data_IF_861481150744
#
_entry.id   IF_861481150744
#
_cell.length_a   1.000
_cell.length_b   1.000
_cell.length_c   1.000
_cell.angle_alpha   90.00
_cell.angle_beta   90.00
_cell.angle_gamma   90.00
#
_symmetry.space_group_name_H-M   'P 1'
#
loop_
_entity.id
_entity.type
_entity.pdbx_description
1 polymer ?
#
# COMPACT_ATOMS: atom_id res chain seq x y z
N UNK A 1 12.35 -4.36 3.45
CA UNK A 1 11.66 -4.87 1.96
C UNK A 1 10.72 -4.31 1.88
N UNK A 2 10.79 -3.94 0.64
CA UNK A 2 9.21 -3.31 -0.27
C UNK A 2 8.49 -3.85 -1.60
N UNK A 3 7.46 -3.97 -1.30
CA UNK A 3 7.24 -4.89 -2.74
C UNK A 3 6.07 -4.02 -3.34
N UNK A 4 6.23 -3.52 -4.69
CA UNK A 4 5.47 -2.71 -5.07
C UNK A 4 4.17 -3.17 -5.85
N UNK A 5 3.13 -2.37 -5.24
CA UNK A 5 1.61 -3.15 -5.55
C UNK A 5 0.76 -1.77 -6.13
N UNK A 6 0.30 -2.18 -7.53
CA UNK A 6 -0.57 -1.02 -7.91
C UNK A 6 -0.03 0.37 -8.44
N UNK A 7 1.12 0.34 -9.15
CA UNK A 7 2.45 1.15 -9.38
C UNK A 7 2.65 2.52 -8.51
N UNK A 8 1.38 2.78 -7.43
CA UNK A 8 1.90 4.28 -7.13
C UNK A 8 1.97 3.60 -5.11
N UNK A 9 2.17 2.38 -5.18
CA UNK A 9 2.02 2.06 -3.41
C UNK A 9 3.00 0.98 -3.79
N UNK A 10 3.83 1.07 -2.66
CA UNK A 10 4.89 0.14 -1.44
C UNK A 10 4.45 -0.36 -0.76
N UNK A 11 4.31 -1.80 -0.52
CA UNK A 11 4.04 -2.53 0.41
C UNK A 11 5.22 -2.94 1.36
N UNK A 12 5.16 -2.56 2.24
CA UNK A 12 6.24 -2.52 3.73
C UNK A 12 6.18 -3.34 4.51
N UNK A 13 6.95 -2.77 5.79
CA UNK A 13 6.43 -3.88 7.53
C UNK A 13 6.27 -5.24 6.95
N UNK A 14 6.07 -5.24 8.32
CA UNK A 14 5.92 -6.83 8.65
C UNK A 14 5.47 -8.14 8.09
N UNK A 15 4.29 -7.29 6.89
CA UNK A 15 3.54 -8.00 6.21
C UNK A 15 4.36 -7.88 4.83
N UNK A 16 5.03 -7.03 4.24
CA UNK A 16 5.78 -7.20 2.96
C UNK A 16 6.57 -8.47 3.14
N UNK A 17 7.75 -8.60 4.44
CA UNK A 17 8.43 -9.59 5.09
C UNK A 17 7.77 -11.17 5.16
N UNK A 18 6.68 -11.08 5.41
CA UNK A 18 6.01 -12.50 5.43
C UNK A 18 5.38 -12.96 3.87
N UNK A 19 5.44 -12.09 3.37
CA UNK A 19 4.66 -12.49 2.27
C UNK A 19 5.95 -12.62 1.00
N UNK A 20 7.20 -12.18 1.10
CA UNK A 20 8.14 -12.28 -0.04
C UNK A 20 9.59 -13.41 0.70
N UNK A 21 9.86 -13.02 1.93
CA UNK A 21 10.92 -13.98 2.14
C UNK A 21 10.55 -15.03 2.70
N UNK A 22 9.31 -15.09 3.61
CA UNK A 22 9.57 -16.15 4.81
C UNK A 22 8.34 -17.00 4.40
N UNK A 23 7.76 -18.34 4.87
CA UNK A 23 6.77 -18.80 4.35
C UNK A 23 5.58 -18.34 5.81
N UNK A 24 4.78 -17.28 5.82
CA UNK A 24 3.87 -16.62 6.64
C UNK A 24 4.28 -17.02 7.81
N UNK A 25 5.41 -17.18 8.81
CA UNK A 25 5.43 -17.40 9.65
C UNK A 25 4.85 -17.00 11.17
N UNK A 26 4.27 -16.60 11.07
CA UNK A 26 3.72 -15.07 12.35
C UNK A 26 2.24 -14.54 11.52
N UNK A 27 1.68 -13.98 12.24
CA UNK A 27 0.09 -13.17 11.17
C UNK A 27 0.72 -12.16 11.41
N UNK A 28 0.20 -11.16 10.49
CA UNK A 28 0.55 -9.78 10.68
C UNK A 28 -0.75 -9.09 10.02
N UNK A 29 -0.76 -8.14 10.87
CA UNK A 29 -2.46 -7.81 10.59
C UNK A 29 -2.72 -6.25 10.28
N UNK A 30 -1.40 -5.51 10.27
CA UNK A 30 -1.92 -4.68 10.02
C UNK A 30 -1.16 -4.75 8.40
N UNK A 31 -1.31 -2.98 7.49
CA UNK A 31 -0.86 -3.31 6.32
C UNK A 31 -0.28 -2.21 5.97
N UNK A 32 0.72 -1.70 5.46
CA UNK A 32 1.50 -0.22 5.78
C UNK A 32 1.88 -0.71 3.91
N UNK A 33 0.95 0.51 3.77
CA UNK A 33 1.88 1.05 2.17
C UNK A 33 2.82 2.39 1.98
N UNK A 34 3.83 2.59 1.20
CA UNK A 34 3.87 4.03 1.08
C UNK A 34 3.97 4.49 -0.52
N UNK A 35 3.39 5.85 -0.52
CA UNK A 35 3.25 6.14 -2.19
C UNK A 35 4.76 6.46 -2.55
N UNK A 36 5.01 6.07 -3.81
CA UNK A 36 6.14 5.88 -4.51
C UNK A 36 6.41 6.86 -5.57
N UNK A 37 5.18 7.28 -5.97
CA UNK A 37 5.75 8.59 -7.47
C UNK A 37 6.17 9.57 -6.97
N UNK A 38 6.95 10.16 -7.67
CA UNK A 38 7.47 11.36 -8.08
C UNK A 38 6.77 12.60 -8.43
N UNK A 39 5.51 13.02 -7.89
CA UNK A 39 4.65 14.03 -8.48
C UNK A 39 4.80 15.49 -7.89
N UNK A 40 4.36 16.60 -8.28
CA UNK A 40 4.00 17.61 -7.68
C UNK A 40 2.91 17.55 -6.39
N UNK A 41 3.05 18.59 -5.42
CA UNK A 41 2.04 18.14 -3.58
C UNK A 41 0.78 17.73 -4.31
N UNK A 42 0.48 18.85 -5.67
CA UNK A 42 -0.76 18.98 -5.85
C UNK A 42 -1.79 17.48 -6.77
N UNK A 43 -0.69 17.09 -7.84
CA UNK A 43 -0.67 15.52 -8.17
C UNK A 43 -1.37 14.59 -7.47
N UNK A 44 -0.21 14.77 -5.95
CA UNK A 44 -0.12 13.81 -4.90
C UNK A 44 -1.20 13.75 -4.37
N UNK A 45 -2.52 15.29 -3.81
CA UNK A 45 -3.19 14.62 -3.44
C UNK A 45 -4.34 14.93 -4.44
N UNK A 46 -4.49 14.80 -5.66
CA UNK A 46 -5.68 14.34 -6.58
C UNK A 46 -5.43 12.93 -6.35
N UNK A 47 -4.01 12.08 -6.57
CA UNK A 47 -4.00 10.33 -6.44
C UNK A 47 -4.56 9.97 -5.13
N UNK A 48 -4.42 10.72 -3.99
CA UNK A 48 -4.60 10.55 -2.91
C UNK A 48 -6.12 10.28 -2.52
N UNK A 49 -7.18 11.08 -2.89
CA UNK A 49 -8.33 11.15 -3.24
C UNK A 49 -8.93 9.63 -3.81
N UNK A 50 -8.68 9.55 -5.08
CA UNK A 50 -8.45 8.23 -5.85
C UNK A 50 -8.30 7.10 -5.01
N UNK A 51 -7.45 6.67 -4.24
CA UNK A 51 -6.66 6.36 -3.63
C UNK A 51 -8.03 5.97 -2.66
N UNK A 52 -8.10 6.67 -1.97
CA UNK A 52 -8.80 6.68 -0.07
C UNK A 52 -10.31 6.31 -0.78
N UNK A 53 -10.92 7.11 -1.89
CA UNK A 53 -12.38 6.71 -2.60
C UNK A 53 -12.22 5.18 -3.19
N UNK A 54 -11.09 4.46 -3.86
CA UNK A 54 -11.07 2.75 -4.01
C UNK A 54 -11.12 2.01 -2.48
N UNK A 55 -10.67 2.46 -1.78
CA UNK A 55 -10.44 2.06 -0.40
C UNK A 55 -11.81 1.77 0.12
N UNK A 56 -12.41 3.08 0.51
CA UNK A 56 -13.91 3.18 0.93
C UNK A 56 -15.15 2.75 0.49
N UNK A 57 -15.34 2.47 -1.08
CA UNK A 57 -15.67 1.98 -1.65
C UNK A 57 -15.87 0.56 -1.38
N UNK A 58 -14.82 0.07 -1.52
CA UNK A 58 -14.41 -1.65 -1.57
C UNK A 58 -14.89 -2.37 -0.36
N UNK A 59 -14.41 -1.49 0.80
CA UNK A 59 -14.14 -1.87 2.07
C UNK A 59 -15.99 -1.95 2.80
N UNK A 60 -16.77 -0.74 2.17
CA UNK A 60 -17.78 -0.54 2.21
C UNK A 60 -18.59 -1.79 1.98
N UNK A 61 -18.14 -3.18 1.32
CA UNK A 61 -19.06 -3.61 0.96
C UNK A 61 -18.94 -4.80 2.48
#
# INVERSE_FOLDING_TARGET
MVLILFSNLALKGGTAINLTIFDLPRLSVDIDLDFTNHVTKDEMLIIRQKITNLLKNYLKK
#
